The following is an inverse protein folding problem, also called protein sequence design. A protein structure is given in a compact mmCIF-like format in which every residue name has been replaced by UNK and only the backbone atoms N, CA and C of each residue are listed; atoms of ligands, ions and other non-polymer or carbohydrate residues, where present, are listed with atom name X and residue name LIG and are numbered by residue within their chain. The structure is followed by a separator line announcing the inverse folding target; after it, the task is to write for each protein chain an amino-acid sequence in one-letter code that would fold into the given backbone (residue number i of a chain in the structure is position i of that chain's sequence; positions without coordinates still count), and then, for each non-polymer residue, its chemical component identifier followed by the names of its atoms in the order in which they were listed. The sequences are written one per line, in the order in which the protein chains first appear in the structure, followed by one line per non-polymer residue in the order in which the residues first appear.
data_IF_308411840171
#
_entry.id   IF_308411840171
#
_cell.length_a   1.000
_cell.length_b   1.000
_cell.length_c   1.000
_cell.angle_alpha   90.00
_cell.angle_beta   90.00
_cell.angle_gamma   90.00
#
_symmetry.space_group_name_H-M   'P 1'
#
loop_
_entity.id
_entity.type
_entity.pdbx_description
1 polymer ?
#
# COMPACT_ATOMS: atom_id res chain seq x y z
N UNK A 1 13.43 18.86 13.19
CA UNK A 1 12.65 18.41 12.04
C UNK A 1 13.31 16.84 11.81
N UNK A 2 13.85 16.34 12.63
CA UNK A 2 13.81 15.06 12.59
C UNK A 2 12.61 13.76 12.87
N UNK A 3 12.34 13.33 12.10
CA UNK A 3 10.84 12.10 12.29
C UNK A 3 11.94 10.83 11.44
N UNK A 4 11.06 9.64 11.86
CA UNK A 4 11.28 8.28 11.41
C UNK A 4 10.93 8.23 10.70
N UNK A 5 11.52 7.59 8.92
CA UNK A 5 11.29 7.50 8.14
C UNK A 5 10.88 5.75 7.54
N UNK A 6 9.51 5.52 7.82
CA UNK A 6 9.21 4.64 7.41
C UNK A 6 8.77 3.54 5.93
N UNK A 7 9.06 2.34 5.30
CA UNK A 7 8.78 2.46 4.10
C UNK A 7 8.15 1.07 3.82
N UNK A 8 6.47 1.18 3.49
CA UNK A 8 6.09 0.10 3.20
C UNK A 8 6.15 -0.99 1.84
N UNK A 9 7.06 -2.52 2.16
CA UNK A 9 7.56 -3.43 1.76
C UNK A 9 6.21 -4.49 1.23
N UNK A 10 5.80 -5.12 0.18
CA UNK A 10 4.82 -6.04 -0.27
C UNK A 10 5.48 -6.46 -0.36
N UNK A 11 5.16 -7.88 0.50
CA UNK A 11 5.93 -9.71 0.02
C UNK A 11 5.02 -10.35 -0.94
N UNK A 12 3.89 -9.80 -1.15
CA UNK A 12 3.26 -10.43 -2.38
C UNK A 12 3.47 -9.74 -3.48
N UNK A 13 3.54 -10.07 -5.11
CA UNK A 13 3.14 -9.28 -6.01
C UNK A 13 1.78 -9.13 -6.24
N UNK A 14 1.04 -7.75 -6.09
CA UNK A 14 0.39 -7.33 -6.96
C UNK A 14 0.15 -6.07 -7.80
N UNK A 15 -1.11 -6.33 -8.83
CA UNK A 15 -1.23 -4.95 -9.51
C UNK A 15 -1.64 -3.88 -8.78
N UNK A 16 -2.55 -3.99 -7.67
CA UNK A 16 -3.26 -3.07 -6.53
C UNK A 16 -2.54 -2.51 -5.53
N UNK A 17 -1.23 -3.17 -5.66
CA UNK A 17 -0.19 -2.14 -4.53
C UNK A 17 -0.66 -0.80 -4.29
N UNK A 18 -1.07 -0.02 -5.32
CA UNK A 18 -1.18 1.23 -4.64
C UNK A 18 -2.37 1.63 -4.33
N UNK A 19 -3.52 0.67 -4.18
CA UNK A 19 -4.90 1.16 -3.61
C UNK A 19 -4.36 1.35 -2.22
N UNK A 20 -3.45 0.53 -1.43
CA UNK A 20 -3.20 0.66 -0.19
C UNK A 20 -3.56 1.94 0.57
N UNK A 21 -2.87 3.34 -0.23
CA UNK A 21 -3.20 4.38 0.50
C UNK A 21 -4.08 5.13 0.58
N UNK A 22 -5.20 4.56 -0.67
CA UNK A 22 -6.79 5.28 -0.17
C UNK A 22 -7.19 4.39 1.12
N UNK A 23 -6.82 3.47 0.93
CA UNK A 23 -7.70 2.75 2.22
C UNK A 23 -6.37 3.02 3.73
N UNK A 24 -5.52 3.77 3.66
CA UNK A 24 -5.03 4.10 4.30
C UNK A 24 -5.04 5.61 4.97
N UNK A 25 -5.94 5.91 4.00
CA UNK A 25 -6.59 7.36 3.98
C UNK A 25 -7.94 7.46 4.41
N UNK A 26 -8.51 6.75 4.28
CA UNK A 26 -9.95 6.94 4.01
C UNK A 26 -10.32 6.21 6.35
N UNK A 27 -8.90 5.61 6.56
CA UNK A 27 -8.67 5.09 8.12
C UNK A 27 -7.84 6.10 8.56
N UNK A 28 -7.69 7.27 8.34
CA UNK A 28 -7.07 8.57 8.75
C UNK A 28 -5.92 8.62 8.86
N UNK A 29 -4.94 7.55 8.41
CA UNK A 29 -3.57 7.84 8.05
C UNK A 29 -3.10 8.17 7.01
N UNK A 30 -2.52 9.31 7.05
CA UNK A 30 -1.91 10.09 5.53
C UNK A 30 -0.06 9.76 5.25
N UNK A 31 -0.50 9.23 4.23
CA UNK A 31 0.88 9.30 3.73
C UNK A 31 1.53 10.23 3.03
N UNK A 32 2.87 10.38 3.62
CA UNK A 32 3.72 10.99 2.46
C UNK A 32 3.72 11.34 0.77
N UNK A 33 3.05 12.47 0.21
CA UNK A 33 2.64 12.40 -1.14
C UNK A 33 3.75 12.13 -2.20
N UNK A 34 5.21 11.38 -1.67
CA UNK A 34 5.71 11.00 -2.39
C UNK A 34 6.54 9.71 -2.71
N UNK A 35 5.94 9.27 -3.75
CA UNK A 35 5.80 7.86 -3.64
C UNK A 35 5.30 6.40 -2.56
N UNK A 36 5.44 5.40 -2.91
CA UNK A 36 4.67 3.76 -2.52
C UNK A 36 5.17 4.37 -0.96
N UNK A 37 4.17 3.90 -0.31
CA UNK A 37 4.07 3.39 1.03
C UNK A 37 4.90 4.16 2.13
N UNK A 38 5.09 5.65 1.97
CA UNK A 38 6.13 6.65 3.02
C UNK A 38 5.25 7.03 4.62
N UNK A 39 5.43 6.58 5.41
CA UNK A 39 5.15 7.16 6.63
C UNK A 39 6.19 7.69 7.54
N UNK A 40 5.95 9.02 8.32
CA UNK A 40 6.98 10.04 8.59
C UNK A 40 6.43 9.95 10.06
N UNK A 41 7.02 9.59 10.88
CA UNK A 41 6.74 9.89 12.50
C UNK A 41 7.72 10.93 13.17
N UNK A 42 7.04 11.49 13.58
CA UNK A 42 7.73 12.52 14.58
C UNK A 42 8.28 11.68 16.21
N UNK A 43 9.45 12.42 16.07
CA UNK A 43 10.11 11.59 17.81
C UNK A 43 9.26 11.85 19.12
N UNK A 44 8.13 12.59 19.21
CA UNK A 44 7.23 12.80 20.19
C UNK A 44 6.18 11.77 20.07
N UNK A 45 6.27 10.88 19.08
CA UNK A 45 5.08 9.51 19.17
C UNK A 45 4.84 9.19 20.50
N UNK A 46 3.76 8.83 21.23
CA UNK A 46 3.37 8.25 22.43
C UNK A 46 3.46 6.91 22.10
N UNK A 47 3.94 5.65 22.57
CA UNK A 47 3.35 4.53 22.48
C UNK A 47 1.60 4.03 22.47
N UNK A 48 1.43 4.81 22.46
CA UNK A 48 -0.36 5.17 22.68
C UNK A 48 -0.88 5.40 21.26
N UNK A 49 -0.24 6.44 20.60
CA UNK A 49 -0.86 6.64 19.52
C UNK A 49 -0.06 6.14 18.39
N UNK A 50 1.17 5.63 18.57
CA UNK A 50 1.46 4.17 17.89
C UNK A 50 0.95 2.87 17.91
N UNK A 51 0.25 2.56 18.97
CA UNK A 51 -0.88 2.05 18.76
C UNK A 51 -1.49 2.04 18.11
N UNK A 52 -2.49 2.96 17.93
CA UNK A 52 -3.36 3.43 17.55
C UNK A 52 -3.53 3.58 15.98
N UNK A 53 -2.33 4.04 15.18
CA UNK A 53 -1.31 4.03 14.29
C UNK A 53 -1.73 2.34 13.40
N UNK A 54 -1.38 1.31 14.55
CA UNK A 54 -1.15 0.29 14.17
C UNK A 54 -2.57 -0.58 13.88
N UNK A 55 -3.19 -0.04 14.54
CA UNK A 55 -4.64 -0.51 14.39
C UNK A 55 -5.36 0.06 13.14
N UNK A 56 -4.96 1.26 12.88
CA UNK A 56 -5.95 2.02 11.90
C UNK A 56 -5.56 1.04 10.48
N UNK A 57 -3.71 0.94 10.46
CA UNK A 57 -3.04 -0.23 9.22
C UNK A 57 -3.93 -1.16 9.26
N UNK A 58 -3.98 -1.89 10.17
CA UNK A 58 -4.56 -3.03 9.98
C UNK A 58 -5.87 -3.04 9.37
N UNK A 59 -6.75 -2.61 10.08
CA UNK A 59 -8.14 -2.11 9.68
C UNK A 59 -8.27 -1.95 8.44
N UNK A 60 -7.44 -0.44 7.74
CA UNK A 60 -7.25 -0.54 6.31
C UNK A 60 -6.78 -1.69 5.52
N UNK A 61 -6.17 -2.61 6.01
CA UNK A 61 -5.76 -3.73 5.33
C UNK A 61 -6.34 -5.00 5.09
N UNK A 62 -6.92 -4.91 6.13
CA UNK A 62 -8.30 -6.36 6.05
C UNK A 62 -9.45 -5.79 5.25
N UNK A 63 -9.88 -4.34 5.41
CA UNK A 63 -11.13 -3.72 4.32
C UNK A 63 -10.38 -3.94 3.21
N UNK A 64 -9.53 -3.46 2.48
CA UNK A 64 -8.72 -4.02 1.25
C UNK A 64 -8.89 -5.49 0.96
N UNK A 65 -8.57 -6.19 1.61
CA UNK A 65 -8.58 -7.87 1.60
C UNK A 65 -10.32 -7.84 1.25
N UNK A 66 -10.99 -7.49 2.62
CA UNK A 66 -12.48 -7.98 1.90
C UNK A 66 -12.59 -7.69 0.73
N UNK A 67 -12.61 -6.34 0.07
CA UNK A 67 -12.48 -5.90 -0.83
C UNK A 67 -12.22 -6.52 -2.26
N UNK A 68 -11.90 -8.03 -2.07
CA UNK A 68 -11.12 -8.36 -2.97
C UNK A 68 -9.73 -8.10 -3.50
N UNK A 69 -9.23 -6.78 -3.02
CA UNK A 69 -7.59 -6.24 -4.04
C UNK A 69 -6.62 -6.57 -3.69
N UNK A 70 -6.58 -7.70 -2.58
CA UNK A 70 -5.19 -8.89 -2.44
C UNK A 70 -5.17 -10.04 -3.21
N UNK A 71 -6.39 -10.29 -4.19
CA UNK A 71 -6.00 -11.30 -5.14
C UNK A 71 -5.08 -12.28 -5.70
N UNK A 72 -4.40 -12.87 -5.53
CA UNK A 72 -3.15 -13.41 -6.24
C UNK A 72 -3.45 -15.07 -6.51
N UNK A 73 -2.87 -15.42 -7.74
CA UNK A 73 -2.59 -16.45 -8.62
C UNK A 73 -0.86 -16.96 -8.40
N UNK A 74 -1.39 -18.18 -8.19
CA UNK A 74 0.42 -19.02 -7.65
C UNK A 74 1.38 -18.52 -8.74
N UNK A 75 0.70 -18.32 -10.11
CA UNK A 75 1.39 -17.93 -11.42
C UNK A 75 1.82 -16.42 -11.29
N UNK A 76 1.26 -15.73 -10.46
CA UNK A 76 1.25 -14.03 -10.39
C UNK A 76 2.86 -13.69 -9.84
N UNK A 77 3.53 -13.24 -10.91
CA UNK A 77 5.14 -12.60 -10.76
C UNK A 77 4.63 -11.13 -10.75
N UNK A 78 5.68 -10.43 -10.11
CA UNK A 78 6.16 -9.12 -10.57
C UNK A 78 6.32 -8.95 -12.10
N UNK A 79 7.08 -9.86 -12.50
CA UNK A 79 7.67 -10.13 -13.99
C UNK A 79 6.65 -9.77 -14.88
N UNK A 80 5.59 -10.90 -14.88
CA UNK A 80 3.85 -11.35 -15.40
C UNK A 80 2.99 -10.08 -15.12
N UNK A 81 2.97 -9.62 -13.95
CA UNK A 81 2.23 -8.27 -13.68
C UNK A 81 2.61 -7.24 -15.04
N UNK A 82 3.82 -7.10 -14.83
CA UNK A 82 4.60 -5.75 -15.72
C UNK A 82 4.90 -6.38 -17.31
N UNK A 83 4.75 -7.32 -17.54
CA UNK A 83 4.34 -7.30 -19.30
C UNK A 83 2.99 -7.65 -19.34
N UNK A 84 2.11 -8.22 -18.57
CA UNK A 84 0.52 -8.00 -18.92
C UNK A 84 -0.29 -6.16 -18.90
N UNK A 85 0.29 -5.91 -17.48
CA UNK A 85 -0.15 -4.21 -17.97
C UNK A 85 0.08 -3.31 -19.42
N UNK A 86 1.77 -3.73 -19.90
CA UNK A 86 2.32 -3.71 -21.09
C UNK A 86 1.82 -4.27 -22.35
N UNK A 87 1.47 -5.13 -22.49
CA UNK A 87 0.80 -6.23 -23.82
C UNK A 87 -1.03 -5.16 -23.51
N UNK A 88 -1.61 -4.95 -22.17
CA UNK A 88 -3.23 -4.53 -22.04
C UNK A 88 -3.46 -2.97 -22.76
N UNK A 89 -1.46 -1.81 -22.28
CA UNK A 89 -1.67 -1.03 -23.17
C UNK A 89 -1.21 -0.68 -24.74
N UNK A 90 -0.74 -1.29 -25.14
CA UNK A 90 -0.34 -1.58 -26.56
C UNK A 90 -1.93 -2.01 -27.80
N UNK A 91 -2.38 -3.41 -27.05
CA UNK A 91 -3.85 -3.64 -27.19
C UNK A 91 -4.62 -2.26 -27.11
N UNK A 92 -4.58 -1.73 -26.26
CA UNK A 92 -5.78 -0.08 -26.44
C UNK A 92 -5.15 0.76 -27.03
N UNK A 93 -4.01 0.63 -27.97
CA UNK A 93 -3.20 1.77 -28.40
C UNK A 93 -3.38 2.02 -30.39
N UNK A 94 -3.16 0.37 -30.65
CA UNK A 94 -3.51 -0.22 -31.81
C UNK A 94 -4.90 -0.97 -31.92
#
# INVERSE_FOLDING_TARGET
NLGSVWTVFYTRPSRYNWMLQFYLRAHGLALSWVGTGRLIFSLNYSDAEFDDVVQRFVAAALEMQSDGWWWHDTQLTNRAIKRGILREMLAHRF
#
